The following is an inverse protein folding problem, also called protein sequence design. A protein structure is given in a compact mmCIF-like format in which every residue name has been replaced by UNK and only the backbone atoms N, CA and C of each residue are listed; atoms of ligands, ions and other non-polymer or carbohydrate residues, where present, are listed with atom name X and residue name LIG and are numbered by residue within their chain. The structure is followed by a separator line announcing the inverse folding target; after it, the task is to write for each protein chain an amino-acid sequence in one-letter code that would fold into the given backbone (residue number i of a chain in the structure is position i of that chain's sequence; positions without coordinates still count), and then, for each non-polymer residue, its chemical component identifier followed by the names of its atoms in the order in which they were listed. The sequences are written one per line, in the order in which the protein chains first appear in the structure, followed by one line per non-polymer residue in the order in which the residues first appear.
data_IF_955780959603
#
_entry.id   IF_955780959603
#
_cell.length_a   1.000
_cell.length_b   1.000
_cell.length_c   1.000
_cell.angle_alpha   90.00
_cell.angle_beta   90.00
_cell.angle_gamma   90.00
#
_symmetry.space_group_name_H-M   'P 1'
#
loop_
_entity.id
_entity.type
_entity.pdbx_description
1 polymer ?
#
# COMPACT_ATOMS: atom_id res chain seq x y z
N UNK A 1 68.36 -30.38 34.81
CA UNK A 1 68.67 -28.44 34.89
C UNK A 1 69.68 -27.87 33.78
N UNK A 2 68.92 -26.85 32.86
CA UNK A 2 67.75 -26.25 32.73
C UNK A 2 68.25 -25.52 31.34
N UNK A 3 66.95 -24.58 31.23
CA UNK A 3 67.08 -23.45 30.42
C UNK A 3 66.66 -23.95 28.56
N UNK A 4 65.54 -24.04 28.17
CA UNK A 4 64.36 -23.00 27.85
C UNK A 4 64.75 -21.69 26.62
N UNK A 5 64.65 -22.20 25.89
CA UNK A 5 64.42 -21.45 24.78
C UNK A 5 62.37 -20.98 24.26
N UNK A 6 62.24 -20.10 24.39
CA UNK A 6 61.33 -19.61 24.09
C UNK A 6 61.38 -19.05 22.27
N UNK A 7 60.16 -20.14 21.79
CA UNK A 7 59.84 -19.82 20.40
C UNK A 7 58.16 -19.07 19.78
N UNK A 8 58.48 -18.35 19.61
CA UNK A 8 56.94 -17.27 18.85
C UNK A 8 56.59 -18.32 18.17
N UNK A 9 54.89 -18.50 18.32
CA UNK A 9 54.34 -19.06 17.23
C UNK A 9 52.92 -18.56 16.68
N UNK A 10 53.08 -17.52 15.43
CA UNK A 10 52.37 -16.49 14.77
C UNK A 10 50.98 -17.86 14.65
N UNK A 11 49.78 -17.81 15.21
CA UNK A 11 48.55 -18.14 14.10
C UNK A 11 47.98 -17.40 13.16
N UNK A 12 47.84 -18.19 11.79
CA UNK A 12 46.81 -16.96 10.69
C UNK A 12 45.57 -18.23 11.36
N UNK A 13 44.87 -17.35 11.77
CA UNK A 13 43.24 -17.67 11.35
C UNK A 13 42.78 -17.85 9.71
N UNK A 14 42.85 -18.86 9.31
CA UNK A 14 42.20 -19.19 7.80
C UNK A 14 40.51 -18.80 8.06
N UNK A 15 39.77 -17.80 7.51
CA UNK A 15 38.59 -17.53 8.26
C UNK A 15 37.68 -18.58 6.81
N UNK A 16 37.15 -19.26 7.23
CA UNK A 16 36.39 -20.22 6.32
C UNK A 16 35.03 -20.04 5.33
N UNK A 17 35.04 -20.39 4.36
CA UNK A 17 33.72 -19.51 3.47
C UNK A 17 32.56 -20.32 4.26
N UNK A 18 31.53 -20.08 4.38
CA UNK A 18 30.08 -21.01 4.47
C UNK A 18 29.68 -21.08 3.40
N UNK A 19 29.73 -22.47 3.01
CA UNK A 19 28.88 -22.81 1.91
C UNK A 19 27.67 -23.15 2.53
N UNK A 20 26.23 -22.39 1.94
CA UNK A 20 25.06 -22.72 2.05
C UNK A 20 24.64 -24.16 1.91
N UNK A 21 24.47 -25.04 2.46
CA UNK A 21 23.80 -26.04 2.20
C UNK A 21 22.21 -26.12 1.17
N UNK A 22 23.13 -26.63 0.22
CA UNK A 22 21.49 -27.21 -0.65
C UNK A 22 20.51 -28.22 0.14
N UNK A 23 19.29 -27.48 0.13
CA UNK A 23 18.06 -28.37 0.41
C UNK A 23 18.08 -28.86 -0.27
N UNK A 24 17.70 -30.30 0.20
CA UNK A 24 17.26 -31.65 -0.60
C UNK A 24 15.89 -31.04 -1.35
N UNK A 25 15.78 -31.07 -2.79
CA UNK A 25 14.29 -31.26 -3.36
C UNK A 25 13.54 -32.62 -3.26
N UNK A 26 12.81 -32.59 -2.33
CA UNK A 26 11.71 -33.21 -1.90
C UNK A 26 10.18 -32.41 -1.15
N UNK A 27 9.89 -31.59 -1.88
CA UNK A 27 9.34 -30.58 -1.85
C UNK A 27 7.47 -31.36 -1.70
N UNK A 28 7.61 -32.49 -1.49
CA UNK A 28 6.09 -33.39 -1.05
C UNK A 28 5.40 -33.57 -0.02
N UNK A 29 6.20 -32.49 0.93
CA UNK A 29 5.21 -32.73 2.45
C UNK A 29 5.23 -31.41 3.24
N UNK A 30 4.55 -30.32 2.21
CA UNK A 30 3.80 -29.34 2.95
C UNK A 30 2.47 -28.15 3.01
N UNK A 31 2.38 -29.57 1.91
CA UNK A 31 1.05 -29.36 1.88
C UNK A 31 -0.04 -29.45 3.74
N UNK A 32 0.18 -27.84 3.80
CA UNK A 32 -1.13 -27.91 5.24
C UNK A 32 -2.09 -28.55 4.65
N UNK A 33 -2.53 -29.28 5.66
CA UNK A 33 -3.50 -30.04 5.45
C UNK A 33 -4.70 -28.92 5.82
N UNK A 34 -5.89 -28.54 5.41
CA UNK A 34 -6.46 -27.29 5.36
C UNK A 34 -7.50 -27.98 6.29
N UNK A 35 -6.70 -28.02 7.92
CA UNK A 35 -7.96 -28.50 9.17
C UNK A 35 -8.81 -27.51 9.23
N UNK A 36 -10.27 -27.90 9.53
CA UNK A 36 -10.90 -26.57 9.76
C UNK A 36 -11.04 -26.16 10.98
N UNK A 37 -11.09 -24.63 10.83
CA UNK A 37 -10.91 -23.95 11.91
C UNK A 37 -12.09 -24.56 13.53
N UNK A 38 -11.22 -24.62 14.62
CA UNK A 38 -11.74 -25.01 15.74
C UNK A 38 -12.18 -24.02 16.89
N UNK A 39 -13.94 -23.85 17.00
CA UNK A 39 -14.19 -23.22 17.89
C UNK A 39 -13.76 -23.23 19.52
N UNK A 40 -13.26 -21.89 19.38
CA UNK A 40 -12.89 -21.40 21.20
C UNK A 40 -13.19 -20.24 21.57
N UNK A 41 -13.05 -20.35 23.07
CA UNK A 41 -13.38 -18.93 23.48
C UNK A 41 -11.43 -18.46 24.34
N UNK A 42 -11.76 -17.15 24.49
CA UNK A 42 -10.40 -16.60 24.87
C UNK A 42 -10.70 -16.26 26.82
N UNK A 43 -9.99 -16.62 27.43
CA UNK A 43 -9.93 -16.62 28.99
C UNK A 43 -10.12 -15.54 29.22
N UNK A 44 -9.96 -13.94 29.01
CA UNK A 44 -10.29 -13.14 29.42
C UNK A 44 -10.55 -12.19 28.05
N UNK A 45 -10.53 -10.54 28.39
CA UNK A 45 -10.53 -9.95 26.84
C UNK A 45 -9.25 -9.78 26.63
N UNK A 46 -8.76 -10.39 25.41
CA UNK A 46 -7.80 -10.58 24.50
C UNK A 46 -7.39 -9.72 23.39
N UNK A 47 -6.40 -8.97 23.04
CA UNK A 47 -5.93 -8.37 22.22
C UNK A 47 -5.03 -9.55 20.84
N UNK A 48 -5.50 -9.29 19.69
CA UNK A 48 -5.15 -10.11 18.83
C UNK A 48 -4.16 -8.89 18.11
N UNK A 49 -2.96 -9.71 17.19
CA UNK A 49 -2.29 -8.62 16.62
C UNK A 49 -2.31 -9.17 15.04
N UNK A 50 -2.37 -8.33 14.20
CA UNK A 50 -2.12 -8.52 12.81
C UNK A 50 -1.16 -7.48 11.54
N UNK A 51 -0.86 -8.07 11.02
CA UNK A 51 -0.01 -7.22 10.00
C UNK A 51 -0.80 -6.20 9.56
N UNK A 52 -0.59 -4.95 9.30
CA UNK A 52 -1.11 -3.67 8.90
C UNK A 52 -0.50 -3.12 8.01
N UNK A 53 -0.53 -3.17 6.91
CA UNK A 53 0.59 -2.56 5.89
C UNK A 53 2.01 -3.22 6.18
N UNK A 54 1.96 -4.49 6.45
CA UNK A 54 3.10 -5.23 7.08
C UNK A 54 3.89 -4.82 8.56
N UNK A 55 3.39 -3.90 9.36
CA UNK A 55 3.90 -3.54 10.52
C UNK A 55 2.52 -4.52 11.22
N UNK A 56 3.06 -5.55 12.09
CA UNK A 56 2.21 -5.93 13.39
C UNK A 56 1.82 -5.17 14.38
N UNK A 57 0.73 -5.26 14.96
CA UNK A 57 0.11 -4.56 15.73
C UNK A 57 -1.24 -4.99 16.37
N UNK A 58 -1.63 -4.60 17.60
CA UNK A 58 -2.56 -4.73 17.93
C UNK A 58 -4.18 -4.28 17.02
N UNK A 59 -4.74 -4.98 16.72
CA UNK A 59 -5.70 -4.89 15.55
C UNK A 59 -7.42 -4.62 16.22
N UNK A 60 -7.73 -5.30 17.42
CA UNK A 60 -8.81 -6.02 17.65
C UNK A 60 -8.71 -6.20 19.59
N UNK A 61 -9.56 -6.39 20.25
CA UNK A 61 -10.00 -7.29 21.42
C UNK A 61 -11.62 -7.78 21.57
N UNK A 62 -10.83 -9.35 21.89
CA UNK A 62 -11.58 -10.22 21.98
C UNK A 62 -12.71 -10.56 23.23
N UNK A 63 -14.06 -10.15 23.01
CA UNK A 63 -14.88 -10.78 24.29
C UNK A 63 -14.84 -11.83 24.59
N UNK A 64 -14.28 -12.28 26.12
CA UNK A 64 -14.31 -13.63 26.47
C UNK A 64 -15.56 -14.40 26.89
N UNK A 65 -16.70 -13.96 26.96
CA UNK A 65 -17.84 -14.18 26.35
C UNK A 65 -18.21 -15.04 25.66
N UNK A 66 -18.10 -14.67 24.53
CA UNK A 66 -18.23 -14.98 23.26
C UNK A 66 -16.77 -15.82 22.49
N UNK A 67 -17.74 -16.82 21.53
CA UNK A 67 -17.04 -18.11 20.81
C UNK A 67 -15.99 -17.72 19.12
N UNK A 68 -15.17 -18.10 18.73
CA UNK A 68 -14.78 -17.78 17.62
C UNK A 68 -14.00 -18.97 17.06
N UNK A 69 -13.52 -18.72 16.02
CA UNK A 69 -12.79 -19.79 15.34
C UNK A 69 -11.47 -19.71 14.70
N UNK A 70 -10.34 -20.64 15.11
CA UNK A 70 -8.97 -20.56 15.00
C UNK A 70 -8.89 -21.63 13.98
N UNK A 71 -7.80 -20.99 13.44
CA UNK A 71 -6.86 -22.35 12.57
C UNK A 71 -6.37 -22.81 13.68
N UNK A 72 -5.87 -24.35 13.55
CA UNK A 72 -5.08 -25.43 14.72
C UNK A 72 -4.08 -24.89 13.73
N UNK A 73 -2.72 -24.48 15.23
CA UNK A 73 -1.38 -24.46 14.10
C UNK A 73 -0.70 -25.05 15.77
N UNK A 74 0.30 -25.42 15.37
CA UNK A 74 1.74 -26.02 16.46
C UNK A 74 2.10 -24.94 16.78
N UNK A 75 2.41 -24.14 18.03
CA UNK A 75 3.35 -23.32 18.67
C UNK A 75 2.76 -22.59 19.28
N UNK A 76 3.20 -21.18 20.19
CA UNK A 76 3.37 -20.17 21.21
C UNK A 76 1.55 -19.75 20.74
N UNK A 77 1.77 -19.19 19.53
CA UNK A 77 0.46 -18.07 18.29
C UNK A 77 -0.26 -19.45 17.93
N UNK A 78 -1.88 -18.34 17.86
CA UNK A 78 -2.87 -19.16 16.94
C UNK A 78 -3.42 -18.39 16.26
N UNK A 79 -3.52 -18.69 14.89
CA UNK A 79 -4.23 -17.77 13.62
C UNK A 79 -5.45 -17.83 13.73
N UNK A 80 -6.08 -16.96 13.12
CA UNK A 80 -7.56 -16.54 12.57
C UNK A 80 -7.64 -15.55 11.58
N UNK A 81 -8.51 -15.97 10.86
CA UNK A 81 -8.95 -14.71 9.81
C UNK A 81 -9.41 -13.73 10.67
N UNK A 82 -8.76 -12.03 10.17
CA UNK A 82 -8.85 -11.33 10.01
C UNK A 82 -8.51 -9.83 9.28
N UNK A 83 -9.56 -9.30 8.66
CA UNK A 83 -9.75 -8.77 7.66
C UNK A 83 -9.62 -9.07 6.42
N UNK A 84 -8.36 -8.86 5.46
CA UNK A 84 -8.18 -9.65 4.60
C UNK A 84 -6.96 -10.68 4.58
N UNK A 85 -6.19 -10.77 5.65
CA UNK A 85 -5.08 -11.57 6.11
C UNK A 85 -5.47 -12.29 7.18
N UNK A 86 -4.29 -12.20 8.06
CA UNK A 86 -4.81 -13.59 9.44
C UNK A 86 -3.79 -12.28 10.14
N UNK A 87 -4.76 -12.33 11.51
CA UNK A 87 -4.66 -12.28 12.92
C UNK A 87 -4.54 -13.40 13.58
N UNK A 88 -3.23 -13.36 14.96
CA UNK A 88 -2.32 -14.02 15.81
C UNK A 88 -2.68 -13.73 17.54
N UNK A 89 -3.23 -14.72 18.22
CA UNK A 89 -3.45 -14.94 19.54
C UNK A 89 -2.52 -15.71 20.41
N UNK A 90 -2.30 -15.66 21.31
CA UNK A 90 -1.37 -16.44 22.36
C UNK A 90 -2.14 -17.68 22.59
N UNK A 91 -1.48 -18.66 22.31
CA UNK A 91 -1.99 -20.11 22.63
C UNK A 91 -2.41 -20.05 23.91
N UNK A 92 -2.13 -19.59 24.81
CA UNK A 92 -2.10 -19.26 26.75
C UNK A 92 -3.12 -18.92 26.79
N UNK A 93 -3.14 -17.68 26.08
CA UNK A 93 -5.12 -17.35 26.32
C UNK A 93 -5.98 -17.78 25.99
N UNK A 94 -6.56 -19.14 25.44
CA UNK A 94 -7.57 -19.60 24.53
C UNK A 94 -7.93 -20.33 26.00
N UNK A 95 -8.77 -20.70 26.05
CA UNK A 95 -9.78 -21.74 27.18
C UNK A 95 -10.31 -22.78 27.03
N UNK A 96 -9.62 -23.93 27.40
CA UNK A 96 -10.12 -25.08 27.13
C UNK A 96 -11.71 -25.47 27.67
N UNK A 97 -12.53 -24.70 28.01
CA UNK A 97 -13.79 -24.28 28.07
C UNK A 97 -14.90 -24.01 26.23
N UNK A 98 -16.54 -24.95 26.60
CA UNK A 98 -17.28 -24.42 25.29
C UNK A 98 -17.30 -22.98 25.61
N UNK A 99 -17.29 -22.01 24.63
CA UNK A 99 -18.02 -20.55 24.34
C UNK A 99 -19.22 -20.81 25.33
N UNK A 100 -19.73 -19.38 25.72
CA UNK A 100 -20.91 -19.24 26.28
C UNK A 100 -21.86 -18.88 25.22
N UNK A 101 -21.39 -17.92 24.08
CA UNK A 101 -22.49 -17.67 23.31
C UNK A 101 -21.49 -18.00 21.79
N UNK A 102 -21.78 -18.66 21.39
CA UNK A 102 -21.63 -19.52 19.93
C UNK A 102 -22.46 -18.90 18.81
N UNK A 103 -21.10 -18.61 18.08
CA UNK A 103 -21.54 -18.07 16.60
C UNK A 103 -22.68 -18.94 15.84
N UNK A 104 -23.42 -18.09 15.60
CA UNK A 104 -24.57 -18.80 14.65
C UNK A 104 -24.17 -19.48 13.38
N UNK A 105 -24.58 -20.47 12.94
CA UNK A 105 -24.48 -21.32 11.48
C UNK A 105 -24.72 -20.54 10.32
N UNK A 106 -23.76 -20.10 9.49
CA UNK A 106 -23.64 -19.75 8.16
C UNK A 106 -23.92 -20.24 7.33
N UNK A 107 -25.67 -20.78 7.65
CA UNK A 107 -26.34 -21.55 6.64
C UNK A 107 -26.25 -20.75 5.30
N UNK A 108 -26.23 -19.51 5.04
CA UNK A 108 -26.33 -18.57 3.85
C UNK A 108 -25.23 -18.65 3.17
N UNK A 109 -23.55 -19.33 3.63
CA UNK A 109 -22.72 -19.10 2.81
C UNK A 109 -22.12 -17.81 2.82
N UNK A 110 -22.85 -16.69 4.34
CA UNK A 110 -22.26 -15.18 3.57
C UNK A 110 -20.95 -15.12 3.62
N UNK A 111 -20.26 -15.70 5.10
CA UNK A 111 -18.60 -15.81 4.73
C UNK A 111 -17.89 -15.80 3.70
N UNK A 112 -18.13 -16.31 2.81
CA UNK A 112 -17.98 -16.27 1.38
C UNK A 112 -18.33 -15.34 0.06
N UNK A 113 -19.06 -14.45 0.71
CA UNK A 113 -19.66 -13.28 -0.20
C UNK A 113 -18.72 -12.45 -0.42
N UNK A 114 -18.80 -12.10 -2.24
CA UNK A 114 -17.16 -11.54 -2.30
C UNK A 114 -17.34 -9.53 -0.98
N UNK A 115 -15.88 -9.39 -1.42
CA UNK A 115 -15.79 -8.14 -0.47
C UNK A 115 -16.66 -6.88 -1.20
N UNK A 116 -17.51 -6.29 -0.20
CA UNK A 116 -18.62 -5.14 -1.13
C UNK A 116 -18.11 -4.14 -1.31
N UNK A 117 -17.53 -3.39 0.00
CA UNK A 117 -16.62 -2.27 0.17
C UNK A 117 -15.55 -2.27 1.13
N UNK A 118 -15.04 -1.13 1.53
CA UNK A 118 -14.67 -1.38 3.05
C UNK A 118 -14.98 -0.20 4.10
N UNK A 119 -14.97 -0.30 5.00
CA UNK A 119 -14.92 0.53 6.01
C UNK A 119 -13.43 1.14 6.93
N UNK A 120 -13.97 1.88 7.78
CA UNK A 120 -12.76 3.07 8.58
C UNK A 120 -12.87 3.24 9.60
N UNK A 121 -12.35 2.43 10.49
CA UNK A 121 -12.90 2.53 12.41
C UNK A 121 -11.77 3.82 12.58
N UNK A 122 -12.74 5.19 13.05
CA UNK A 122 -11.92 6.16 13.34
C UNK A 122 -11.73 6.42 14.75
N UNK A 123 -12.15 5.38 16.21
CA UNK A 123 -11.93 5.02 16.98
C UNK A 123 -12.20 3.59 17.43
N UNK A 124 -12.12 3.45 18.75
CA UNK A 124 -12.03 1.78 19.06
C UNK A 124 -13.63 1.35 19.17
N UNK A 125 -13.74 0.59 18.04
CA UNK A 125 -15.32 0.54 17.09
C UNK A 125 -15.85 -1.15 18.01
N UNK A 126 -16.99 -1.12 18.96
CA UNK A 126 -17.72 -2.40 18.77
C UNK A 126 -18.28 -2.59 17.50
N UNK A 127 -18.00 -4.46 18.11
CA UNK A 127 -17.91 -5.25 17.12
C UNK A 127 -19.31 -5.97 17.65
N UNK A 128 -20.40 -6.09 16.79
CA UNK A 128 -21.45 -7.31 17.65
C UNK A 128 -21.69 -8.98 16.79
N UNK A 129 -22.25 -9.30 17.42
CA UNK A 129 -22.62 -11.22 16.82
C UNK A 129 -23.64 -10.94 16.53
N UNK A 130 -24.96 -10.00 15.83
CA UNK A 130 -25.80 -9.65 15.67
C UNK A 130 -25.94 -8.44 15.10
N UNK A 131 -27.27 -7.92 14.43
CA UNK A 131 -27.46 -6.43 13.96
C UNK A 131 -28.73 -6.56 15.46
N UNK A 132 -28.06 -6.12 16.31
CA UNK A 132 -28.80 -6.07 17.89
C UNK A 132 -27.68 -4.68 18.53
N UNK A 133 -28.01 -3.85 18.83
CA UNK A 133 -27.48 -3.32 19.60
C UNK A 133 -27.39 -3.19 21.04
N UNK A 134 -28.81 -3.97 21.58
CA UNK A 134 -28.93 -4.14 23.05
C UNK A 134 -27.66 -5.40 23.58
N UNK A 135 -27.21 -6.13 21.91
CA UNK A 135 -26.40 -7.46 22.68
C UNK A 135 -24.93 -6.77 23.58
N UNK A 136 -24.62 -7.29 24.11
CA UNK A 136 -22.77 -7.51 24.36
C UNK A 136 -22.07 -7.30 22.73
N UNK A 137 -21.43 -6.41 22.75
CA UNK A 137 -20.30 -6.87 21.61
C UNK A 137 -18.98 -8.06 21.93
N UNK A 138 -19.15 -8.65 20.66
CA UNK A 138 -18.61 -9.88 20.82
C UNK A 138 -16.69 -9.32 20.32
N UNK A 139 -16.82 -8.26 20.25
CA UNK A 139 -15.07 -7.30 20.21
C UNK A 139 -15.03 -5.98 20.03
N UNK A 140 -14.04 -5.77 20.36
CA UNK A 140 -14.05 -4.10 20.29
C UNK A 140 -12.47 -3.82 18.48
N UNK A 141 -13.19 -3.57 17.44
CA UNK A 141 -12.04 -3.81 16.67
C UNK A 141 -11.25 -1.56 17.01
N UNK A 142 -9.98 -1.87 16.96
CA UNK A 142 -9.40 -0.49 17.12
C UNK A 142 -9.29 0.70 16.00
N UNK A 143 -9.41 2.11 16.51
CA UNK A 143 -9.47 2.88 15.36
C UNK A 143 -8.01 2.79 14.13
N UNK A 144 -8.37 3.76 13.04
CA UNK A 144 -7.02 3.83 12.37
C UNK A 144 -7.65 2.39 11.20
N UNK A 145 -8.10 1.57 11.25
CA UNK A 145 -8.59 0.11 10.48
C UNK A 145 -9.40 0.43 9.03
N UNK A 146 -8.72 0.14 7.93
CA UNK A 146 -9.41 0.06 6.86
C UNK A 146 -9.82 -1.78 6.97
N UNK A 147 -11.34 -2.44 7.02
CA UNK A 147 -11.68 -3.70 7.32
C UNK A 147 -13.18 -4.26 6.00
N UNK A 148 -12.87 -4.99 5.42
CA UNK A 148 -13.39 -5.21 4.53
C UNK A 148 -14.84 -5.55 4.88
N UNK A 149 -15.91 -5.22 4.11
CA UNK A 149 -17.36 -5.43 4.31
C UNK A 149 -18.07 -6.19 3.20
N UNK A 150 -18.25 -7.29 3.91
CA UNK A 150 -19.24 -7.98 2.77
C UNK A 150 -20.47 -8.22 2.44
N UNK A 151 -21.61 -7.58 3.33
CA UNK A 151 -23.12 -7.16 3.13
C UNK A 151 -23.42 -5.62 3.55
N UNK A 152 -24.39 -5.28 3.42
CA UNK A 152 -24.74 -3.56 4.27
C UNK A 152 -26.31 -4.44 4.30
N UNK A 153 -27.00 -3.89 5.29
CA UNK A 153 -28.59 -4.27 5.93
C UNK A 153 -28.96 -2.56 6.87
N UNK A 154 -30.23 -3.12 6.90
CA UNK A 154 -31.05 -1.97 7.38
C UNK A 154 -31.83 -2.87 8.05
N UNK A 155 -31.87 -2.53 9.68
CA UNK A 155 -32.83 -3.01 10.70
C UNK A 155 -33.45 -2.01 11.56
N UNK A 156 -34.80 -2.27 11.85
CA UNK A 156 -35.47 -1.05 12.70
C UNK A 156 -35.22 -1.35 14.02
N UNK A 157 -34.70 -0.20 14.98
CA UNK A 157 -34.82 -0.90 16.55
C UNK A 157 -36.06 -0.51 17.37
N UNK A 158 -36.06 -0.97 18.19
CA UNK A 158 -37.58 -1.31 19.33
C UNK A 158 -37.92 0.40 19.17
N UNK A 159 -37.24 1.42 18.83
CA UNK A 159 -37.86 2.39 19.00
C UNK A 159 -38.38 2.99 17.35
N UNK A 160 -38.39 2.39 16.52
CA UNK A 160 -39.18 2.69 15.20
C UNK A 160 -37.62 3.53 14.32
N UNK A 161 -36.28 3.31 14.54
CA UNK A 161 -35.71 4.07 14.20
C UNK A 161 -34.86 3.02 13.40
N UNK A 162 -34.16 3.47 12.17
CA UNK A 162 -33.78 2.68 10.67
C UNK A 162 -31.97 2.62 11.08
N UNK A 163 -31.88 1.88 11.71
CA UNK A 163 -30.26 1.55 12.11
C UNK A 163 -29.36 0.67 10.67
N UNK A 164 -28.81 1.38 10.09
CA UNK A 164 -27.59 0.64 8.59
C UNK A 164 -26.47 -0.21 9.67
N UNK A 165 -26.40 -1.52 9.26
CA UNK A 165 -25.57 -2.56 9.33
C UNK A 165 -24.25 -2.64 8.27
N UNK A 166 -23.38 -2.89 8.74
CA UNK A 166 -22.40 -3.71 7.54
C UNK A 166 -21.81 -4.75 8.45
N UNK A 167 -21.81 -5.95 7.87
CA UNK A 167 -21.80 -7.31 7.60
C UNK A 167 -20.45 -7.42 7.46
N UNK A 168 -19.26 -7.73 8.45
CA UNK A 168 -18.10 -8.47 8.12
C UNK A 168 -17.41 -9.67 8.40
N UNK A 169 -16.56 -10.30 8.28
CA UNK A 169 -15.63 -11.26 8.78
C UNK A 169 -14.42 -11.12 10.04
N UNK A 170 -14.72 -11.81 10.81
CA UNK A 170 -14.06 -11.48 12.13
C UNK A 170 -14.06 -13.10 12.97
N UNK A 171 -12.34 -13.52 12.87
CA UNK A 171 -12.38 -14.88 13.23
C UNK A 171 -13.23 -15.91 12.75
N UNK A 172 -13.48 -15.99 11.36
CA UNK A 172 -14.40 -17.12 10.76
C UNK A 172 -15.67 -17.11 11.20
N UNK A 173 -16.34 -16.19 11.72
CA UNK A 173 -17.91 -15.82 11.88
C UNK A 173 -18.44 -14.16 11.61
N UNK A 174 -19.46 -14.60 11.45
CA UNK A 174 -19.90 -13.59 10.72
C UNK A 174 -20.29 -12.18 12.28
N UNK A 175 -20.02 -11.23 12.04
CA UNK A 175 -19.62 -10.03 12.80
C UNK A 175 -20.47 -8.73 12.42
N UNK A 176 -20.92 -8.13 13.04
CA UNK A 176 -21.60 -6.47 12.84
C UNK A 176 -21.65 -5.31 13.63
N UNK A 177 -21.61 -3.83 12.23
CA UNK A 177 -20.62 -3.01 12.74
C UNK A 177 -22.05 -2.03 12.10
N UNK A 178 -22.10 -1.18 13.16
CA UNK A 178 -23.08 0.08 12.56
C UNK A 178 -22.67 1.31 11.83
N UNK A 179 -22.68 1.42 10.65
CA UNK A 179 -22.63 2.29 9.85
C UNK A 179 -22.36 3.54 10.79
N UNK A 180 -22.89 3.90 11.60
CA UNK A 180 -22.98 5.30 12.40
C UNK A 180 -21.38 5.67 13.12
N UNK A 181 -20.47 3.91 13.50
CA UNK A 181 -19.70 4.27 13.85
C UNK A 181 -18.52 3.95 13.25
N UNK A 182 -18.40 4.24 11.74
CA UNK A 182 -17.65 4.06 11.07
C UNK A 182 -17.44 5.02 10.03
N UNK A 183 -16.60 5.30 9.37
CA UNK A 183 -16.66 5.69 8.09
C UNK A 183 -16.69 4.63 6.89
N UNK A 184 -17.40 5.13 5.20
CA UNK A 184 -16.98 3.96 4.36
C UNK A 184 -15.73 4.30 3.63
N UNK A 185 -15.29 3.54 3.02
CA UNK A 185 -13.65 4.10 2.24
C UNK A 185 -14.07 4.51 1.01
N UNK A 186 -13.63 5.70 1.02
CA UNK A 186 -13.62 6.34 -0.34
C UNK A 186 -12.62 6.32 -1.28
N UNK A 187 -11.71 5.55 -0.73
CA UNK A 187 -10.63 5.48 -0.98
C UNK A 187 -9.37 5.86 -0.72
N UNK A 188 -8.11 4.76 -1.79
CA UNK A 188 -6.57 5.53 -1.60
C UNK A 188 -5.83 6.72 -1.89
N UNK A 189 -5.50 7.67 -1.56
CA UNK A 189 -4.66 8.43 -2.39
C UNK A 189 -3.70 8.29 -2.91
N UNK A 190 -3.45 8.37 -4.21
CA UNK A 190 -2.29 7.82 -4.65
C UNK A 190 -1.61 9.87 -5.38
N UNK A 191 -0.63 10.20 -4.36
CA UNK A 191 -0.26 11.60 -4.92
C UNK A 191 0.69 11.45 -5.72
N UNK A 192 0.69 12.33 -6.78
CA UNK A 192 2.06 12.82 -7.97
C UNK A 192 2.78 14.09 -8.04
N UNK A 193 3.86 14.27 -8.06
CA UNK A 193 4.96 14.91 -8.02
C UNK A 193 5.44 14.81 -9.27
N UNK A 194 6.55 16.23 -9.49
CA UNK A 194 7.54 15.93 -10.52
C UNK A 194 8.02 16.95 -9.90
N UNK A 195 8.48 17.77 -10.67
CA UNK A 195 9.62 18.81 -10.49
C UNK A 195 9.70 20.13 -8.94
N UNK A 196 10.36 19.56 -8.41
CA UNK A 196 10.49 20.66 -6.89
C UNK A 196 11.68 22.04 -6.84
N UNK A 197 11.48 23.02 -6.28
CA UNK A 197 12.37 24.18 -7.18
C UNK A 197 12.36 24.79 -5.59
N UNK A 198 12.75 25.79 -5.29
CA UNK A 198 12.85 26.69 -4.22
C UNK A 198 12.19 27.69 -5.31
N UNK A 199 11.54 28.72 -4.47
CA UNK A 199 10.97 29.92 -5.41
C UNK A 199 12.06 30.97 -5.53
N UNK A 200 12.67 30.95 -4.99
CA UNK A 200 13.76 32.08 -5.80
C UNK A 200 14.51 31.24 -6.71
N UNK A 201 14.55 29.96 -6.84
CA UNK A 201 15.29 29.20 -8.01
C UNK A 201 14.28 29.25 -9.53
N UNK A 202 12.74 28.71 -8.86
CA UNK A 202 12.12 28.71 -10.56
C UNK A 202 11.90 29.92 -10.82
N UNK A 203 12.09 29.99 -12.03
CA UNK A 203 12.43 31.45 -13.10
C UNK A 203 11.52 30.70 -13.85
N UNK A 204 11.47 29.88 -14.45
CA UNK A 204 11.11 29.51 -15.76
C UNK A 204 9.70 28.33 -15.94
N UNK A 205 9.64 27.80 -14.56
CA UNK A 205 8.27 27.10 -14.32
C UNK A 205 7.73 27.36 -13.14
N UNK A 206 7.46 28.85 -12.91
CA UNK A 206 6.22 29.06 -11.94
C UNK A 206 5.34 28.83 -12.52
N UNK A 207 4.75 28.74 -13.81
CA UNK A 207 3.14 28.72 -13.89
C UNK A 207 3.34 26.94 -14.47
N UNK A 208 3.97 26.03 -14.21
CA UNK A 208 3.73 24.68 -14.55
C UNK A 208 3.26 23.95 -13.75
N UNK A 209 1.80 23.29 -13.56
CA UNK A 209 1.24 22.68 -12.91
C UNK A 209 2.09 21.22 -12.25
N UNK A 210 2.86 21.12 -12.85
CA UNK A 210 3.41 19.93 -12.30
C UNK A 210 5.10 20.41 -11.58
N UNK A 211 4.97 21.58 -11.85
CA UNK A 211 6.24 21.81 -10.32
C UNK A 211 5.93 22.50 -9.24
N UNK A 212 6.50 21.68 -7.80
CA UNK A 212 5.69 22.15 -6.39
C UNK A 212 6.98 22.80 -5.52
N UNK A 213 6.93 24.11 -4.95
CA UNK A 213 7.83 24.82 -4.54
C UNK A 213 8.41 23.58 -3.46
N UNK A 214 9.57 23.88 -3.18
CA UNK A 214 9.95 22.97 -1.38
C UNK A 214 9.34 22.96 -0.51
N UNK A 215 8.91 25.04 -0.08
CA UNK A 215 8.05 25.20 1.11
C UNK A 215 6.53 24.62 1.15
N UNK A 216 5.91 24.34 -0.09
CA UNK A 216 4.83 23.26 0.33
C UNK A 216 4.80 22.02 -0.01
N UNK A 217 5.77 21.61 -0.51
CA UNK A 217 6.11 20.05 -0.18
C UNK A 217 6.48 19.38 0.99
N UNK A 218 7.51 20.30 1.39
CA UNK A 218 7.66 20.24 3.03
C UNK A 218 6.56 20.48 4.12
N UNK A 219 5.93 21.05 3.93
CA UNK A 219 4.45 21.25 4.51
C UNK A 219 3.53 19.96 4.48
N UNK A 220 3.50 19.87 3.16
CA UNK A 220 2.68 18.75 3.04
C UNK A 220 2.83 17.32 3.50
N UNK A 221 4.48 17.20 3.58
CA UNK A 221 5.02 15.59 4.03
C UNK A 221 5.00 15.90 5.51
N UNK A 222 5.23 17.43 5.87
CA UNK A 222 5.43 17.50 7.84
C UNK A 222 3.64 17.37 8.11
N UNK A 223 2.15 17.79 7.86
CA UNK A 223 1.23 17.68 7.43
C UNK A 223 0.81 15.75 7.61
N UNK A 224 1.38 15.28 6.91
CA UNK A 224 0.92 13.92 6.44
C UNK A 224 1.42 13.32 8.20
N UNK A 225 2.38 13.08 8.02
CA UNK A 225 2.87 12.75 9.64
C UNK A 225 2.40 13.45 10.96
N UNK A 226 2.27 14.79 11.00
CA UNK A 226 0.96 15.67 12.19
C UNK A 226 0.01 14.52 12.22
N UNK A 227 -0.99 14.50 11.06
CA UNK A 227 -2.34 14.17 11.06
C UNK A 227 -2.59 12.51 11.32
N UNK A 228 -1.48 11.88 11.18
CA UNK A 228 -1.06 10.75 11.25
C UNK A 228 -1.20 9.69 9.70
N UNK A 229 -1.19 10.31 9.03
CA UNK A 229 -1.12 9.40 8.00
C UNK A 229 0.00 8.39 7.42
N UNK A 230 0.07 7.53 7.07
CA UNK A 230 0.96 6.45 6.78
C UNK A 230 1.09 6.54 5.15
N UNK A 231 2.48 6.56 4.88
CA UNK A 231 2.82 6.39 3.36
C UNK A 231 3.08 4.80 3.07
N UNK A 232 2.28 4.52 2.31
CA UNK A 232 2.45 3.21 1.72
C UNK A 232 2.89 3.11 0.17
N UNK A 233 3.63 1.83 0.55
CA UNK A 233 4.14 1.58 -0.94
C UNK A 233 2.80 1.25 -2.21
N UNK A 234 3.52 0.73 -3.60
CA UNK A 234 2.50 0.21 -4.47
C UNK A 234 1.88 -0.74 -4.44
N UNK A 235 2.86 -2.01 -3.68
CA UNK A 235 2.65 -3.23 -3.43
C UNK A 235 1.67 -3.17 -2.47
N UNK A 236 1.54 -2.34 -1.30
CA UNK A 236 0.75 -2.36 -0.39
C UNK A 236 -1.09 -1.75 -1.05
N UNK A 237 -1.12 -0.90 -1.90
CA UNK A 237 -2.11 -0.32 -2.81
C UNK A 237 -2.88 -1.53 -4.22
N UNK A 238 -1.46 -2.30 -4.40
CA UNK A 238 -1.30 -3.68 -5.06
C UNK A 238 -2.76 -4.48 -3.91
N UNK A 239 -2.12 -5.08 -3.00
CA UNK A 239 -2.51 -5.71 -1.98
C UNK A 239 -4.28 -5.41 -1.48
N UNK A 240 -4.48 -4.31 -1.78
CA UNK A 240 -5.85 -3.51 -1.39
C UNK A 240 -6.66 -4.05 -2.55
N UNK A 241 -6.34 -3.82 -3.78
CA UNK A 241 -7.01 -3.83 -5.12
C UNK A 241 -7.35 -5.45 -5.07
N UNK A 242 -6.29 -6.30 -4.73
CA UNK A 242 -6.51 -7.93 -4.93
C UNK A 242 -7.16 -8.36 -3.25
N UNK A 243 -7.46 -7.66 -2.47
CA UNK A 243 -7.83 -7.93 -1.60
C UNK A 243 -7.01 -9.38 -0.30
N UNK A 244 -5.83 -8.69 -0.39
CA UNK A 244 -4.60 -9.93 0.26
C UNK A 244 -4.10 -9.02 1.43
N UNK A 245 -4.34 -7.64 1.96
CA UNK A 245 -3.74 -6.94 3.38
C UNK A 245 -4.18 -6.08 3.86
N UNK A 246 -4.03 -5.75 5.34
CA UNK A 246 -4.85 -5.01 5.76
C UNK A 246 -3.78 -3.88 5.53
N UNK A 247 -4.73 -2.80 5.73
CA UNK A 247 -4.43 -1.10 5.73
C UNK A 247 -4.48 -0.20 6.74
N UNK A 248 -4.08 0.73 7.73
CA UNK A 248 -4.54 1.74 8.09
C UNK A 248 -5.95 2.39 7.52
N UNK A 249 -6.45 3.31 8.78
CA UNK A 249 -7.25 4.49 7.69
C UNK A 249 -7.00 5.02 7.04
N UNK A 250 -6.03 6.19 7.93
CA UNK A 250 -5.25 6.76 7.24
C UNK A 250 -3.70 6.34 6.40
N UNK A 251 -3.54 6.36 5.02
CA UNK A 251 -3.08 6.13 4.70
C UNK A 251 -2.87 6.66 3.02
N UNK A 252 -1.74 7.31 2.55
CA UNK A 252 -1.41 7.68 1.31
C UNK A 252 -0.48 7.03 0.55
N UNK A 253 -0.11 7.25 -0.55
CA UNK A 253 0.95 6.54 -1.70
C UNK A 253 1.33 7.93 -2.39
N UNK A 254 2.71 8.20 -2.19
CA UNK A 254 3.74 9.23 -2.71
C UNK A 254 4.48 8.40 -4.07
N UNK A 255 3.71 9.06 -5.32
CA UNK A 255 4.71 9.37 -6.39
C UNK A 255 5.31 10.17 -6.71
N UNK A 256 6.78 10.03 -7.53
CA UNK A 256 7.27 10.82 -8.48
C UNK A 256 8.01 10.56 -9.66
N UNK A 257 7.23 11.21 -10.31
CA UNK A 257 7.65 10.75 -11.84
C UNK A 257 8.74 11.59 -12.32
N UNK A 258 8.95 11.15 -14.07
CA UNK A 258 10.37 11.95 -14.76
C UNK A 258 11.64 11.60 -14.34
N UNK A 259 11.82 10.99 -13.01
CA UNK A 259 13.39 10.92 -12.61
C UNK A 259 14.46 12.31 -12.25
N UNK A 260 13.50 12.96 -12.08
CA UNK A 260 14.73 14.68 -11.87
C UNK A 260 15.07 14.60 -10.77
N UNK A 261 16.47 15.66 -11.34
CA UNK A 261 17.33 16.01 -10.22
C UNK A 261 16.72 16.54 -9.06
N UNK A 262 15.72 17.37 -9.15
CA UNK A 262 15.35 17.88 -8.22
C UNK A 262 14.57 17.46 -7.00
N UNK A 263 14.16 16.37 -7.29
CA UNK A 263 13.73 15.24 -6.59
C UNK A 263 14.35 14.60 -5.77
N UNK A 264 15.44 13.95 -6.37
CA UNK A 264 16.81 13.75 -5.50
C UNK A 264 17.34 15.00 -4.85
N UNK A 265 17.45 15.92 -4.94
CA UNK A 265 18.14 17.03 -4.17
C UNK A 265 17.41 17.81 -2.75
N UNK A 266 15.58 17.47 -3.25
CA UNK A 266 14.41 18.05 -2.58
C UNK A 266 13.51 16.85 -1.92
N UNK A 267 13.09 16.71 -2.27
CA UNK A 267 12.39 15.46 -1.97
C UNK A 267 12.74 14.38 -0.88
N UNK A 268 13.86 13.86 -1.52
CA UNK A 268 14.77 12.86 -0.75
C UNK A 268 14.92 13.40 0.60
N UNK A 269 15.56 14.34 0.82
CA UNK A 269 16.00 14.55 2.25
C UNK A 269 14.63 14.81 2.96
N UNK A 270 13.75 15.41 2.61
CA UNK A 270 12.52 15.72 3.12
C UNK A 270 11.79 14.57 3.63
N UNK A 271 11.35 13.69 3.23
CA UNK A 271 10.90 12.24 3.05
C UNK A 271 11.68 11.58 3.93
N UNK A 272 12.93 11.66 3.88
CA UNK A 272 14.11 11.15 5.37
C UNK A 272 13.78 11.28 6.15
N UNK A 273 13.92 12.76 6.55
CA UNK A 273 13.64 13.31 7.40
C UNK A 273 11.88 12.86 8.32
N UNK A 274 10.96 12.51 7.37
CA UNK A 274 9.63 12.62 7.85
C UNK A 274 9.35 11.30 7.96
N UNK A 275 10.88 9.97 7.79
CA UNK A 275 10.20 8.60 7.86
C UNK A 275 9.22 8.24 6.90
N UNK A 276 9.14 9.06 5.82
CA UNK A 276 8.43 8.70 4.26
C UNK A 276 9.15 7.85 3.37
N UNK A 277 8.17 6.98 2.44
CA UNK A 277 9.03 6.36 1.40
C UNK A 277 7.83 6.67 0.63
N UNK A 278 8.30 6.27 -0.48
CA UNK A 278 7.69 6.99 -2.04
C UNK A 278 8.27 5.65 -3.44
N UNK A 279 6.97 5.85 -4.50
CA UNK A 279 7.60 5.64 -5.73
C UNK A 279 8.33 6.46 -6.77
N UNK A 280 9.53 6.53 -6.91
CA UNK A 280 9.96 6.53 -8.33
C UNK A 280 9.93 6.37 -9.50
N UNK A 281 9.38 6.83 -10.54
CA UNK A 281 8.99 6.81 -11.85
C UNK A 281 10.09 7.00 -12.61
N UNK A 282 11.36 6.51 -13.61
CA UNK A 282 12.21 7.26 -13.99
C UNK A 282 12.27 6.78 -15.25
N UNK A 283 12.25 7.43 -16.35
CA UNK A 283 12.24 7.47 -17.93
C UNK A 283 13.73 6.92 -18.16
N UNK A 284 13.45 5.56 -18.38
CA UNK A 284 15.37 5.14 -18.24
C UNK A 284 16.37 5.57 -19.17
N UNK A 285 15.83 6.13 -20.27
CA UNK A 285 16.65 6.61 -21.44
C UNK A 285 17.23 8.02 -20.76
N UNK A 286 16.69 8.75 -19.67
CA UNK A 286 17.15 10.14 -19.55
C UNK A 286 18.20 10.12 -18.22
N UNK A 287 18.25 9.05 -17.57
CA UNK A 287 19.23 8.39 -16.49
C UNK A 287 20.62 8.75 -16.92
N UNK A 288 21.58 9.92 -15.84
CA UNK A 288 22.39 9.95 -16.63
C UNK A 288 23.74 9.31 -15.89
N UNK A 289 25.08 9.18 -16.56
CA UNK A 289 26.18 8.36 -16.36
C UNK A 289 26.79 8.66 -14.61
N UNK A 290 26.43 10.49 -14.85
CA UNK A 290 27.63 11.38 -13.05
C UNK A 290 26.95 12.37 -13.30
N UNK A 291 26.46 13.00 -11.73
CA UNK A 291 25.98 13.93 -11.56
C UNK A 291 26.72 15.37 -12.61
N UNK A 292 25.05 15.84 -12.49
CA UNK A 292 25.41 17.49 -13.32
C UNK A 292 25.23 18.13 -12.53
N UNK A 293 26.13 19.39 -12.60
CA UNK A 293 26.32 21.28 -11.77
C UNK A 293 24.51 20.87 -11.84
N UNK A 294 24.34 21.34 -10.70
CA UNK A 294 22.83 22.01 -10.26
C UNK A 294 22.89 23.36 -11.26
N UNK A 295 21.91 23.20 -12.29
CA UNK A 295 20.94 24.38 -13.09
C UNK A 295 19.93 24.28 -12.96
N UNK A 296 18.89 24.95 -12.46
CA UNK A 296 17.20 25.03 -11.94
C UNK A 296 16.91 25.69 -13.31
N UNK A 297 17.18 26.45 -13.96
CA UNK A 297 16.55 27.01 -15.27
C UNK A 297 15.94 25.75 -16.11
N UNK A 298 16.47 24.46 -16.10
CA UNK A 298 16.44 23.59 -17.11
C UNK A 298 15.75 22.13 -16.27
N UNK A 299 15.35 21.22 -17.19
CA UNK A 299 14.96 20.41 -16.44
C UNK A 299 16.34 19.11 -16.60
N UNK A 300 16.64 19.05 -15.28
CA UNK A 300 17.66 18.10 -15.33
C UNK A 300 16.94 16.53 -14.93
N UNK A 301 18.01 15.47 -14.98
CA UNK A 301 17.61 14.14 -14.60
C UNK A 301 18.83 13.29 -13.96
N UNK A 302 17.97 12.93 -12.85
CA UNK A 302 19.49 11.91 -11.98
C UNK A 302 20.23 10.93 -12.67
N UNK A 303 21.53 11.16 -11.99
CA UNK A 303 22.22 10.13 -12.44
C UNK A 303 22.21 8.73 -11.67
N UNK A 304 22.68 7.88 -12.11
CA UNK A 304 22.85 6.22 -11.34
C UNK A 304 23.82 6.48 -10.08
N UNK A 305 24.34 7.58 -9.65
CA UNK A 305 24.83 7.52 -8.11
C UNK A 305 23.54 8.19 -7.30
N UNK A 306 23.15 9.31 -7.74
CA UNK A 306 22.14 9.06 -7.23
C UNK A 306 20.89 8.75 -7.28
N UNK A 307 20.22 7.63 -7.97
CA UNK A 307 19.26 6.89 -7.63
C UNK A 307 19.34 5.28 -6.95
N UNK A 308 21.02 5.49 -7.01
CA UNK A 308 21.41 3.98 -6.26
C UNK A 308 21.15 4.43 -4.80
N UNK A 309 21.33 5.93 -4.42
CA UNK A 309 21.62 6.37 -2.71
C UNK A 309 20.12 6.91 -2.45
N UNK A 310 19.04 6.90 -3.56
CA UNK A 310 17.88 7.45 -3.02
C UNK A 310 17.08 6.23 -2.69
N UNK A 311 17.38 5.06 -2.97
CA UNK A 311 16.69 3.53 -2.78
C UNK A 311 15.79 3.41 -1.31
N UNK A 312 16.68 3.94 -0.40
CA UNK A 312 16.50 3.86 1.10
C UNK A 312 15.11 4.85 1.18
N UNK A 313 14.50 5.55 0.51
CA UNK A 313 13.40 6.27 0.56
C UNK A 313 12.93 5.98 -0.54
N UNK A 314 12.98 5.54 -1.83
CA UNK A 314 12.28 5.64 -3.35
C UNK A 314 12.69 4.10 -3.88
N UNK A 315 10.85 3.31 -3.72
CA UNK A 315 10.87 2.02 -4.71
C UNK A 315 10.99 2.66 -6.30
N UNK A 316 12.23 2.27 -6.62
CA UNK A 316 11.97 2.74 -8.42
C UNK A 316 11.66 2.33 -9.64
N UNK A 317 10.87 2.49 -10.33
CA UNK A 317 10.02 2.03 -11.27
C UNK A 317 9.92 2.36 -12.47
N UNK A 318 9.05 1.90 -13.40
CA UNK A 318 9.35 2.49 -14.30
C UNK A 318 7.81 3.83 -15.12
N UNK A 319 8.77 4.64 -15.60
CA UNK A 319 8.31 5.94 -16.51
C UNK A 319 8.49 5.56 -17.86
N UNK A 320 8.62 4.04 -18.65
CA UNK A 320 8.94 4.14 -19.79
C UNK A 320 10.42 4.22 -20.30
N UNK A 321 10.60 3.55 -21.58
CA UNK A 321 12.02 4.03 -21.62
C UNK A 321 12.44 5.10 -22.82
N UNK A 322 11.79 5.27 -24.06
CA UNK A 322 11.07 6.39 -25.16
C UNK A 322 10.35 6.79 -25.10
N UNK A 323 9.02 6.34 -24.23
CA UNK A 323 7.77 7.14 -24.98
C UNK A 323 7.35 8.30 -24.01
N UNK A 324 7.91 8.39 -23.16
CA UNK A 324 7.65 10.16 -22.59
C UNK A 324 8.06 11.23 -24.13
N UNK A 325 7.23 11.31 -24.63
CA UNK A 325 7.35 12.37 -26.04
C UNK A 325 6.23 12.65 -26.54
N UNK A 326 6.34 13.87 -26.96
CA UNK A 326 4.96 14.10 -27.65
C UNK A 326 5.56 13.93 -29.51
N UNK A 327 4.51 13.72 -30.49
CA UNK A 327 4.76 13.63 -32.02
C UNK A 327 4.36 15.64 -32.23
N UNK A 328 4.42 15.43 -33.50
CA UNK A 328 4.51 16.84 -34.15
C UNK A 328 3.18 17.61 -33.89
N UNK A 329 2.08 16.88 -33.65
CA UNK A 329 0.89 17.47 -33.27
C UNK A 329 0.87 17.64 -31.80
N UNK A 330 2.09 17.55 -31.13
CA UNK A 330 1.20 17.61 -29.22
C UNK A 330 0.45 16.37 -28.93
N UNK A 331 0.57 15.43 -29.49
CA UNK A 331 -0.08 13.85 -28.58
C UNK A 331 1.04 12.97 -28.26
N UNK A 332 0.44 12.64 -27.64
CA UNK A 332 1.63 11.36 -26.64
C UNK A 332 1.68 10.66 -27.68
N UNK A 333 3.24 10.13 -28.15
CA UNK A 333 3.80 9.05 -29.14
C UNK A 333 3.08 7.77 -29.11
N UNK A 334 2.34 7.44 -27.51
CA UNK A 334 2.29 5.75 -27.56
C UNK A 334 0.71 5.77 -28.52
N UNK A 335 -0.03 6.53 -28.48
CA UNK A 335 -0.86 6.54 -29.15
C UNK A 335 -0.92 6.06 -30.57
N UNK A 336 0.44 6.13 -30.79
CA UNK A 336 1.53 6.20 -32.09
C UNK A 336 1.93 5.28 -32.71
N UNK A 337 1.77 4.07 -31.52
CA UNK A 337 2.94 2.73 -31.37
C UNK A 337 1.49 1.78 -31.42
N UNK A 338 2.48 0.38 -32.17
CA UNK A 338 1.47 -0.68 -31.64
C UNK A 338 2.17 -1.47 -30.46
N UNK A 339 0.74 -2.10 -29.80
CA UNK A 339 1.20 -3.19 -28.66
C UNK A 339 2.48 -3.54 -28.75
N UNK A 340 2.89 -4.60 -29.64
CA UNK A 340 4.55 -5.05 -29.52
C UNK A 340 5.52 -4.28 -29.98
N UNK A 341 5.42 -2.77 -30.08
CA UNK A 341 6.48 -1.93 -29.88
C UNK A 341 6.42 -0.91 -28.50
N UNK A 342 5.09 -0.67 -27.63
CA UNK A 342 5.45 -0.35 -26.82
C UNK A 342 5.54 -1.51 -25.45
N UNK A 343 5.27 -2.97 -25.18
CA UNK A 343 5.78 -4.23 -24.90
C UNK A 343 7.37 -4.12 -24.76
N UNK A 344 8.11 -3.85 -26.00
CA UNK A 344 9.78 -3.63 -25.86
C UNK A 344 9.98 -2.68 -25.45
N UNK A 345 9.18 -1.32 -25.58
CA UNK A 345 10.03 -0.69 -25.12
C UNK A 345 9.88 -0.69 -23.06
N UNK A 346 9.19 -1.06 -22.65
CA UNK A 346 8.61 -1.34 -20.90
C UNK A 346 9.43 -2.55 -20.57
N UNK A 347 9.77 -3.29 -21.60
CA UNK A 347 10.86 -4.66 -20.84
C UNK A 347 12.44 -3.89 -21.21
N UNK A 348 12.78 -3.07 -22.32
CA UNK A 348 13.49 -2.21 -22.09
C UNK A 348 14.03 -1.04 -20.90
N UNK A 349 13.31 -0.63 -20.57
CA UNK A 349 13.11 0.24 -19.54
C UNK A 349 13.07 -0.98 -18.12
N UNK A 350 12.50 -2.41 -17.90
CA UNK A 350 12.66 -2.67 -16.85
C UNK A 350 14.35 -3.24 -16.72
N UNK A 351 14.23 -3.83 -17.85
CA UNK A 351 16.27 -4.46 -18.11
C UNK A 351 17.35 -3.56 -17.58
N UNK A 352 16.83 -2.01 -18.21
CA UNK A 352 17.71 -0.76 -17.61
C UNK A 352 17.70 -0.28 -16.35
N UNK A 353 16.90 -0.34 -15.16
CA UNK A 353 15.89 -0.62 -14.33
C UNK A 353 16.78 -0.99 -12.85
N UNK A 354 16.52 -2.53 -14.02
CA UNK A 354 16.66 -4.04 -13.10
C UNK A 354 17.64 -4.39 -11.75
N UNK A 355 18.97 -2.94 -12.27
CA UNK A 355 19.96 -3.03 -11.27
C UNK A 355 19.72 -2.63 -9.95
N UNK A 356 18.54 -1.31 -9.93
CA UNK A 356 17.83 -0.12 -8.92
C UNK A 356 17.13 -1.18 -8.15
N UNK A 357 15.98 -1.95 -8.97
CA UNK A 357 14.98 -2.89 -8.51
C UNK A 357 14.74 -3.89 -9.36
N UNK A 358 14.78 -5.27 -9.38
CA UNK A 358 14.90 -6.09 -10.02
C UNK A 358 12.70 -6.42 -10.37
N UNK A 359 12.52 -5.81 -9.56
CA UNK A 359 11.02 -6.59 -9.37
C UNK A 359 10.25 -4.77 -9.82
N UNK A 360 10.26 -5.07 -11.15
CA UNK A 360 9.51 -4.03 -12.04
C UNK A 360 8.37 -4.11 -12.21
N UNK A 361 7.40 -3.80 -11.09
CA UNK A 361 6.08 -4.33 -11.20
C UNK A 361 5.12 -3.27 -12.03
N UNK A 362 5.77 -2.22 -11.76
CA UNK A 362 4.89 -0.81 -10.96
C UNK A 362 5.11 -0.05 -12.76
N UNK A 363 3.94 0.81 -13.45
CA UNK A 363 3.96 1.79 -14.31
C UNK A 363 3.65 3.05 -14.20
N UNK A 364 3.94 4.34 -14.25
CA UNK A 364 3.42 5.49 -15.14
C UNK A 364 3.46 5.84 -16.62
N UNK A 365 2.37 6.11 -16.67
CA UNK A 365 2.15 6.72 -18.43
C UNK A 365 2.33 7.68 -18.19
N UNK A 366 3.47 7.72 -19.10
CA UNK A 366 3.89 9.07 -19.81
C UNK A 366 2.79 10.11 -20.24
N UNK A 367 2.86 11.44 -19.25
CA UNK A 367 1.06 12.66 -20.08
C UNK A 367 -0.10 12.13 -19.30
N UNK A 368 0.07 10.67 -18.88
CA UNK A 368 -1.31 9.94 -18.16
C UNK A 368 -1.92 9.14 -19.81
N UNK A 369 -1.19 8.67 -20.78
CA UNK A 369 -1.85 8.76 -21.99
C UNK A 369 -1.35 6.87 -22.04
N UNK A 370 -2.69 6.62 -22.34
CA UNK A 370 -2.67 5.24 -22.27
C UNK A 370 -4.46 4.87 -23.39
N UNK A 371 -4.00 3.66 -23.54
CA UNK A 371 -5.35 2.64 -24.44
C UNK A 371 -5.17 1.32 -24.28
N UNK A 372 -6.30 0.52 -24.84
CA UNK A 372 -6.03 -0.86 -24.32
C UNK A 372 -4.55 -1.51 -24.57
N UNK A 373 -4.28 -1.21 -26.21
CA UNK A 373 -2.67 -2.08 -26.42
C UNK A 373 -1.78 -1.23 -25.08
N UNK A 374 -1.73 -0.25 -24.65
CA UNK A 374 -0.36 0.23 -23.57
C UNK A 374 -0.71 -0.77 -22.17
N UNK A 375 -2.14 -0.94 -22.27
CA UNK A 375 -2.56 -1.80 -20.75
C UNK A 375 -1.70 -3.46 -21.00
N UNK A 376 -2.38 -3.91 -22.12
CA UNK A 376 -2.12 -5.20 -22.35
C UNK A 376 -0.52 -5.22 -22.63
N UNK A 377 0.07 -4.38 -23.41
CA UNK A 377 1.32 -4.32 -23.27
C UNK A 377 2.36 -4.02 -21.93
N UNK A 378 1.56 -3.45 -20.93
CA UNK A 378 1.58 -3.55 -19.15
C UNK A 378 1.88 -5.17 -18.85
N UNK A 379 0.35 -5.47 -19.28
CA UNK A 379 0.31 -6.81 -18.61
C UNK A 379 1.24 -8.29 -19.00
N UNK A 380 1.60 -8.16 -20.40
CA UNK A 380 2.43 -9.10 -21.17
C UNK A 380 4.00 -8.67 -20.56
N UNK A 381 4.22 -7.41 -20.16
CA UNK A 381 5.71 -7.38 -19.76
C UNK A 381 5.83 -7.42 -17.78
N UNK A 382 4.98 -8.55 -17.63
CA UNK A 382 4.96 -8.52 -15.83
C UNK A 382 4.22 -7.58 -15.24
N UNK A 383 4.20 -6.44 -15.72
CA UNK A 383 3.68 -5.49 -14.69
C UNK A 383 2.76 -5.67 -13.93
N UNK A 384 1.95 -5.34 -12.53
CA UNK A 384 0.67 -5.85 -11.61
C UNK A 384 -0.08 -4.27 -11.83
N UNK A 385 0.46 -3.18 -11.94
CA UNK A 385 0.16 -1.84 -12.04
C UNK A 385 0.33 -1.07 -12.87
N UNK A 386 -0.42 0.15 -12.92
CA UNK A 386 0.02 1.19 -14.15
C UNK A 386 -1.15 1.95 -13.11
N UNK A 387 -0.40 3.14 -13.17
CA UNK A 387 -1.06 4.89 -12.64
C UNK A 387 -1.03 5.83 -13.71
N UNK A 388 -2.11 6.55 -14.09
CA UNK A 388 -2.68 7.62 -14.95
C UNK A 388 -2.56 9.07 -14.31
N UNK A 389 -3.00 9.65 -14.83
CA UNK A 389 -2.86 11.39 -14.71
C UNK A 389 -4.67 11.58 -14.02
N UNK A 390 -5.59 10.22 -13.85
CA UNK A 390 -6.85 10.74 -14.09
C UNK A 390 -6.70 11.20 -12.79
N UNK A 391 -7.45 12.32 -12.10
CA UNK A 391 -7.62 13.03 -10.77
C UNK A 391 -8.68 11.70 -9.93
N UNK A 392 -8.11 11.30 -9.00
CA UNK A 392 -8.74 10.64 -7.96
C UNK A 392 -8.69 9.62 -7.06
N UNK A 393 -9.47 9.30 -5.99
CA UNK A 393 -8.91 7.94 -5.28
C UNK A 393 -8.99 6.64 -5.65
N UNK A 394 -8.14 5.85 -5.61
CA UNK A 394 -8.09 4.18 -5.95
C UNK A 394 -9.01 4.06 -4.98
N UNK A 395 -10.11 3.31 -5.79
CA UNK A 395 -11.10 2.05 -4.99
C UNK A 395 -10.60 0.59 -5.50
N UNK A 396 -11.37 -0.26 -4.34
CA UNK A 396 -11.84 -1.52 -5.08
C UNK A 396 -12.78 -1.37 -6.91
N UNK A 397 -11.75 -2.51 -6.96
CA UNK A 397 -12.57 -2.40 -8.12
C UNK A 397 -12.46 -1.69 -9.39
N UNK A 398 -11.65 -0.81 -9.22
CA UNK A 398 -10.63 0.15 -10.19
C UNK A 398 -9.80 -0.91 -11.14
N UNK A 399 -9.77 -0.72 -12.67
CA UNK A 399 -8.73 -0.83 -13.22
C UNK A 399 -7.20 -0.94 -12.80
N UNK A 400 -6.60 -2.05 -12.67
CA UNK A 400 -5.05 -2.02 -11.65
C UNK A 400 -4.27 -1.30 -12.69
N UNK A 401 -4.48 -1.41 -14.42
CA UNK A 401 -4.04 -1.18 -15.24
C UNK A 401 -3.94 0.84 -15.55
N UNK A 402 -4.89 1.25 -14.96
CA UNK A 402 -5.49 2.46 -15.45
C UNK A 402 -5.48 3.52 -13.81
N UNK A 403 -5.01 3.03 -12.74
CA UNK A 403 -5.12 3.40 -11.36
C UNK A 403 -5.05 5.18 -11.40
N UNK A 404 -6.01 5.86 -10.54
CA UNK A 404 -5.79 7.31 -10.69
C UNK A 404 -5.22 7.77 -9.61
N UNK A 405 -4.65 9.13 -9.59
CA UNK A 405 -3.61 9.97 -9.08
C UNK A 405 -4.51 11.42 -8.38
N UNK A 406 -3.85 12.09 -7.32
CA UNK A 406 -4.16 13.41 -6.75
C UNK A 406 -2.60 14.73 -7.15
N UNK A 407 -3.38 15.56 -7.62
CA UNK A 407 -2.23 15.94 -7.45
C UNK A 407 -2.26 17.69 -6.59
N UNK A 408 -1.02 17.82 -6.19
CA UNK A 408 -0.78 18.66 -5.00
C UNK A 408 -0.17 19.77 -6.43
N UNK A 409 -1.22 20.39 -6.14
CA UNK A 409 -0.27 22.09 -6.56
C UNK A 409 0.41 22.89 -6.15
N UNK A 410 1.32 23.65 -6.37
CA UNK A 410 2.19 24.21 -5.85
C UNK A 410 1.44 25.76 -5.00
N UNK A 411 0.19 25.92 -5.37
CA UNK A 411 -0.65 27.35 -4.80
C UNK A 411 -1.49 26.86 -3.75
N UNK A 412 -1.59 25.11 -3.71
CA UNK A 412 -2.57 24.43 -2.97
C UNK A 412 -2.45 24.96 -1.63
N UNK A 413 -3.25 26.00 -0.84
CA UNK A 413 -3.07 25.63 0.78
C UNK A 413 -3.35 24.76 1.11
N UNK A 414 -2.93 24.33 2.44
CA UNK A 414 -3.06 22.93 3.55
C UNK A 414 -4.06 22.21 3.88
N UNK A 415 -4.80 23.13 3.55
CA UNK A 415 -6.51 22.84 4.01
C UNK A 415 -7.25 22.09 2.95
N UNK A 416 -6.77 23.00 1.68
CA UNK A 416 -7.25 21.80 0.54
C UNK A 416 -6.68 20.72 0.15
N UNK A 417 -5.08 20.56 0.63
CA UNK A 417 -4.25 19.32 0.86
C UNK A 417 -5.17 18.08 1.67
N UNK A 418 -5.27 18.10 2.92
CA UNK A 418 -6.27 18.02 3.75
C UNK A 418 -7.08 17.25 3.41
N UNK A 419 -7.98 17.55 2.65
CA UNK A 419 -9.35 17.67 2.14
C UNK A 419 -9.40 16.60 0.82
N UNK A 420 -8.46 16.88 0.46
CA UNK A 420 -8.24 15.79 -1.30
C UNK A 420 -7.93 14.66 -0.82
N UNK A 421 -6.81 14.89 0.09
CA UNK A 421 -6.51 13.60 0.87
C UNK A 421 -7.38 12.49 1.70
N UNK A 422 -8.39 13.14 2.35
CA UNK A 422 -9.09 12.88 3.72
C UNK A 422 -10.44 11.82 3.20
N UNK A 423 -10.91 11.16 4.04
CA UNK A 423 -11.89 10.52 3.90
C UNK A 423 -13.43 11.36 3.55
N UNK A 424 -13.14 12.30 3.98
CA UNK A 424 -14.34 13.25 3.93
C UNK A 424 -14.09 14.21 2.50
N UNK A 425 -13.46 14.38 1.62
CA UNK A 425 -13.68 15.03 0.50
C UNK A 425 -14.34 14.46 -0.37
N UNK A 426 -14.84 15.56 -1.35
CA UNK A 426 -15.27 15.32 -2.61
C UNK A 426 -15.02 14.20 -3.56
N UNK A 427 -15.86 13.55 -4.20
CA UNK A 427 -14.94 12.68 -5.17
C UNK A 427 -14.87 13.72 -6.43
N UNK A 428 -13.29 13.67 -7.20
CA UNK A 428 -13.18 14.21 -8.00
C UNK A 428 -13.96 14.08 -9.09
N UNK A 429 -14.16 13.92 -9.52
CA UNK A 429 -15.14 13.40 -11.09
C UNK A 429 -14.61 14.86 -12.10
N UNK A 430 -13.16 13.85 -13.02
CA UNK A 430 -13.04 14.46 -14.36
C UNK A 430 -13.84 15.33 -15.29
N UNK A 431 -14.07 15.89 -16.32
CA UNK A 431 -14.35 16.81 -16.77
C UNK A 431 -13.22 16.37 -18.41
N UNK A 432 -12.45 16.28 -18.34
CA UNK A 432 -11.22 16.48 -19.43
C UNK A 432 -10.43 14.86 -19.15
N UNK A 433 -10.69 14.34 -19.68
CA UNK A 433 -9.80 13.19 -19.69
C UNK A 433 -9.30 12.43 -21.58
N UNK A 434 -8.28 12.38 -21.48
CA UNK A 434 -8.19 12.24 -22.77
C UNK A 434 -7.65 10.66 -22.61
N UNK A 435 -8.48 9.97 -22.74
CA UNK A 435 -8.38 8.54 -23.43
C UNK A 435 -9.02 8.39 -24.71
N UNK A 436 -7.94 7.79 -25.56
CA UNK A 436 -8.24 7.02 -26.79
C UNK A 436 -8.96 5.95 -26.64
N UNK A 437 -10.49 6.63 -26.97
CA UNK A 437 -11.53 5.74 -27.05
C UNK A 437 -11.74 4.10 -28.01
#
# INVERSE_FOLDING_TARGET
MRNVLFIFMILFSVAGVSRAAEVPSDSQEWLLKDEPPVLIQVKEPQVIFAPVAGVMQGVAELNPSHGFYIYPMKGEFRELQFGNDRGFIGSEQLSDKKPKVVPPLDTLNELNNPIYDYLITISNTNVFGSPDESKSPVATLFGDLRYPVLAKMVRENREGEKIVWLTIRLADRLAYIRLSDVELDKGIPILTYHHILKDSENRNFRHTSTTTSVEAFKAQMDYLKQAGYRTISLDDVAGYLAKENNLPGKVVALTFDDGLKSVYRYAYPILKQNDQKATLFVISSRVKSKPQKWAPDGLQFMCWPELMQSRDVFDIQSHTHFLHRLDNRKNPIIFSRKEHTILLDYQRSQRVLAKLNPEQHYLAYPFGAYNQDAMDAAQQAGMTMAVTTIQGKVRLGDNPYALKRLYALRTDPIEKFATMIGNSGPEVVNKDIVVDR
#
